data_IF_726415742892
#
_entry.id   IF_726415742892
#
_cell.length_a   1.000
_cell.length_b   1.000
_cell.length_c   1.000
_cell.angle_alpha   90.00
_cell.angle_beta   90.00
_cell.angle_gamma   90.00
#
_symmetry.space_group_name_H-M   'P 1'
#
loop_
_entity.id
_entity.type
_entity.pdbx_description
1 polymer ?
#
# COMPACT_ATOMS: atom_id res chain seq x y z
N UNK A 1 -31.21 -2.21 -3.70
CA UNK A 1 -30.83 -0.75 -3.02
C UNK A 1 -29.48 -1.12 -2.28
N UNK A 2 -28.50 -0.88 -3.31
CA UNK A 2 -27.10 -1.15 -2.78
C UNK A 2 -26.65 -0.12 -1.50
N UNK A 3 -26.10 -0.45 -0.19
CA UNK A 3 -25.88 -0.01 0.95
C UNK A 3 -24.39 0.59 -0.04
N UNK A 4 -24.58 2.16 0.44
CA UNK A 4 -22.78 2.53 -0.10
C UNK A 4 -22.19 2.07 1.34
N UNK A 5 -21.16 2.10 1.39
CA UNK A 5 -20.46 1.82 2.12
C UNK A 5 -19.84 3.21 2.80
N UNK A 6 -20.25 3.84 3.74
CA UNK A 6 -20.17 5.16 4.47
C UNK A 6 -18.52 5.51 4.31
N UNK A 7 -18.20 7.14 4.24
CA UNK A 7 -16.79 7.42 4.12
C UNK A 7 -16.28 7.31 5.51
N UNK A 8 -16.69 6.83 6.39
CA UNK A 8 -16.31 6.70 7.78
C UNK A 8 -15.57 5.10 7.82
N UNK A 9 -15.62 4.15 6.63
CA UNK A 9 -15.34 2.58 6.81
C UNK A 9 -14.32 2.26 5.42
N UNK A 10 -13.41 3.85 5.52
CA UNK A 10 -12.17 3.34 4.66
C UNK A 10 -11.27 1.97 5.41
N UNK A 11 -10.84 1.18 4.10
CA UNK A 11 -10.35 -0.35 4.91
C UNK A 11 -8.94 0.39 4.57
N UNK A 12 -8.36 0.33 5.30
CA UNK A 12 -6.57 0.64 5.60
C UNK A 12 -5.58 -0.20 5.45
N UNK A 13 -5.08 0.25 4.10
CA UNK A 13 -4.09 -0.85 3.17
C UNK A 13 -2.91 -0.51 3.66
N UNK A 14 -2.05 -1.62 3.97
CA UNK A 14 -0.90 -1.18 4.78
C UNK A 14 0.04 -2.06 3.73
N UNK A 15 0.59 -0.75 2.82
CA UNK A 15 1.89 -0.67 2.26
C UNK A 15 3.31 -0.38 2.20
N UNK A 16 4.23 -1.74 2.23
CA UNK A 16 5.50 -1.60 2.32
C UNK A 16 6.25 -1.11 0.81
N UNK A 17 7.42 -0.22 0.60
CA UNK A 17 7.57 -0.10 -0.63
C UNK A 17 8.83 0.63 -0.42
N UNK A 18 9.95 0.86 -0.96
CA UNK A 18 10.76 1.26 -1.39
C UNK A 18 11.09 2.92 -1.74
N UNK A 19 12.17 3.62 -1.09
CA UNK A 19 12.54 5.00 -1.48
C UNK A 19 12.94 5.61 -2.36
N UNK A 20 11.87 5.25 -3.75
CA UNK A 20 12.50 5.51 -4.99
C UNK A 20 11.07 5.96 -6.02
N UNK A 21 11.33 6.00 -7.06
CA UNK A 21 10.25 6.72 -8.13
C UNK A 21 8.85 5.59 -8.15
N UNK A 22 9.04 4.44 -7.91
CA UNK A 22 7.94 2.91 -7.89
C UNK A 22 6.85 3.51 -7.27
N UNK A 23 6.89 4.26 -6.04
CA UNK A 23 6.01 5.07 -5.17
C UNK A 23 5.51 5.84 -5.78
N UNK A 24 5.14 6.37 -6.99
CA UNK A 24 4.75 7.71 -7.61
C UNK A 24 2.98 7.61 -7.77
N UNK A 25 2.70 6.24 -8.34
CA UNK A 25 1.40 5.93 -8.80
C UNK A 25 0.82 5.74 -7.19
N UNK A 26 1.34 5.35 -6.09
CA UNK A 26 0.27 6.16 -5.04
C UNK A 26 0.14 7.27 -4.57
N UNK A 27 1.23 8.16 -4.64
CA UNK A 27 0.39 9.53 -4.59
C UNK A 27 -0.38 10.05 -5.39
N UNK A 28 0.00 8.84 -6.62
CA UNK A 28 -0.98 10.07 -7.78
C UNK A 28 -2.27 9.54 -7.55
N UNK A 29 -2.86 8.33 -6.80
CA UNK A 29 -3.95 7.24 -6.30
C UNK A 29 -4.48 8.28 -5.51
N UNK A 30 -3.62 8.53 -4.61
CA UNK A 30 -4.19 9.54 -3.22
C UNK A 30 -4.83 10.74 -3.44
N UNK A 31 -3.94 11.90 -4.86
CA UNK A 31 -3.72 12.82 -5.11
C UNK A 31 -5.33 12.95 -5.87
N UNK A 32 -5.62 11.85 -6.57
CA UNK A 32 -6.76 12.04 -7.81
C UNK A 32 -8.15 10.94 -6.72
N UNK A 33 -7.87 11.11 -5.62
CA UNK A 33 -8.99 10.36 -4.84
C UNK A 33 -9.48 9.07 -5.46
N UNK A 34 -8.43 8.08 -6.30
CA UNK A 34 -8.68 6.91 -6.78
C UNK A 34 -8.82 6.13 -5.59
N UNK A 35 -7.90 5.84 -4.37
CA UNK A 35 -8.27 5.24 -3.22
C UNK A 35 -9.34 5.17 -2.48
N UNK A 36 -9.49 6.57 -2.75
CA UNK A 36 -10.93 6.33 -1.73
C UNK A 36 -12.28 6.06 -2.31
N UNK A 37 -11.98 6.62 -3.66
CA UNK A 37 -13.30 6.10 -4.27
C UNK A 37 -13.49 4.53 -4.35
N UNK A 38 -12.90 3.88 -4.04
CA UNK A 38 -12.84 2.19 -3.28
C UNK A 38 -12.86 2.14 -2.35
N UNK A 39 -13.42 2.98 -1.25
CA UNK A 39 -13.48 3.02 -0.07
C UNK A 39 -11.94 2.29 0.92
N UNK A 40 -10.83 2.48 0.23
CA UNK A 40 -9.22 2.56 0.47
C UNK A 40 -8.83 3.32 0.87
N UNK A 41 -8.12 3.20 2.43
CA UNK A 41 -7.01 4.40 2.56
C UNK A 41 -5.44 3.61 2.49
N UNK A 42 -4.93 3.84 1.84
CA UNK A 42 -3.32 3.70 1.46
C UNK A 42 -2.24 3.79 2.58
N UNK A 43 -1.70 3.30 3.36
CA UNK A 43 -0.87 3.71 4.39
C UNK A 43 0.86 3.44 3.76
N UNK A 44 1.33 4.20 4.01
CA UNK A 44 3.04 3.57 3.06
C UNK A 44 3.80 4.08 4.37
N UNK A 45 4.83 2.85 4.45
CA UNK A 45 5.66 2.46 5.14
C UNK A 45 7.05 2.30 3.84
N UNK A 46 8.58 2.98 4.33
CA UNK A 46 9.17 2.84 3.53
C UNK A 46 10.08 1.43 4.20
N UNK A 47 10.45 0.70 3.48
CA UNK A 47 12.02 -0.50 3.75
C UNK A 47 13.05 -0.32 3.47
N UNK A 48 14.16 -0.62 4.31
CA UNK A 48 15.55 -0.17 4.72
C UNK A 48 15.83 -1.24 3.60
N UNK A 49 15.75 -2.73 3.82
CA UNK A 49 16.47 -3.29 2.79
C UNK A 49 15.14 -4.80 2.17
N UNK A 50 15.78 -5.66 1.69
CA UNK A 50 14.96 -6.38 0.76
C UNK A 50 14.16 -7.51 1.74
N UNK A 51 15.42 -7.79 2.54
CA UNK A 51 15.01 -9.11 3.38
C UNK A 51 14.22 -8.22 4.60
N UNK A 52 14.08 -7.05 4.74
CA UNK A 52 13.01 -6.96 5.77
C UNK A 52 11.81 -6.40 5.19
N UNK A 53 11.57 -6.27 4.02
CA UNK A 53 10.32 -6.17 3.54
C UNK A 53 9.81 -7.06 3.62
N UNK A 54 9.96 -8.41 2.86
CA UNK A 54 10.01 -9.79 2.73
C UNK A 54 9.27 -10.35 3.98
N UNK A 55 10.19 -10.09 5.00
CA UNK A 55 9.99 -10.57 6.49
C UNK A 55 8.87 -10.25 6.94
N UNK A 56 8.29 -8.92 6.94
CA UNK A 56 7.63 -8.07 7.28
C UNK A 56 6.08 -8.34 6.92
N UNK A 57 6.16 -8.96 5.60
CA UNK A 57 5.06 -9.21 4.63
C UNK A 57 4.82 -10.51 4.83
N UNK A 58 5.47 -11.40 5.26
CA UNK A 58 4.92 -12.76 5.46
C UNK A 58 4.89 -13.16 6.76
N UNK A 59 5.28 -12.24 7.92
CA UNK A 59 4.03 -11.91 9.01
C UNK A 59 3.11 -11.35 9.17
N UNK A 60 2.49 -10.93 8.02
CA UNK A 60 1.24 -10.35 7.54
C UNK A 60 1.36 -8.80 8.42
N UNK A 61 2.37 -8.20 9.13
CA UNK A 61 2.74 -6.55 9.06
C UNK A 61 1.96 -6.03 8.10
N UNK A 62 2.35 -5.93 6.46
CA UNK A 62 1.45 -5.26 5.55
C UNK A 62 1.02 -6.10 4.63
N UNK A 63 0.04 -5.69 4.17
CA UNK A 63 -0.87 -6.34 3.56
C UNK A 63 -0.08 -6.04 1.49
N UNK A 64 0.56 -5.25 1.36
CA UNK A 64 1.09 -5.42 -0.06
C UNK A 64 2.37 -5.04 0.19
N UNK A 65 3.69 -5.33 -0.73
CA UNK A 65 4.69 -5.25 -0.87
C UNK A 65 5.02 -4.76 -2.28
N UNK A 66 5.76 -3.71 -2.56
CA UNK A 66 5.98 -3.16 -3.56
C UNK A 66 7.29 -3.02 -4.03
N UNK A 67 8.45 -3.91 -4.99
CA UNK A 67 9.82 -3.98 -5.19
C UNK A 67 9.86 -4.61 -6.53
N UNK A 68 11.37 -4.61 -6.96
CA UNK A 68 11.13 -5.00 -8.50
C UNK A 68 11.51 -6.22 -8.18
N UNK A 69 11.35 -7.64 -8.96
CA UNK A 69 11.41 -9.09 -8.73
C UNK A 69 12.63 -9.43 -8.49
N UNK A 70 13.58 -9.41 -8.44
CA UNK A 70 14.68 -9.40 -8.19
C UNK A 70 15.10 -9.00 -6.20
N UNK A 71 14.35 -8.27 -6.23
CA UNK A 71 14.43 -7.98 -4.65
C UNK A 71 13.88 -9.00 -3.61
N UNK A 72 13.19 -10.02 -4.45
CA UNK A 72 13.01 -11.24 -3.73
C UNK A 72 13.77 -12.30 -3.29
N UNK A 73 14.16 -12.16 -1.79
CA UNK A 73 15.31 -13.02 -1.49
C UNK A 73 15.03 -13.64 0.29
#
# INVERSE_FOLDING_TARGET
MALSKSETDATLLKVIVFPNTTQLPLYVGDALGIFARHGLTVERTITPTSTFQITKLAAGEFDIAIGAFDNIV
#
